data_IF_333832471134
#
_entry.id   IF_333832471134
#
_cell.length_a   1.000
_cell.length_b   1.000
_cell.length_c   1.000
_cell.angle_alpha   90.00
_cell.angle_beta   90.00
_cell.angle_gamma   90.00
#
_symmetry.space_group_name_H-M   'P 1'
#
loop_
_entity.id
_entity.type
_entity.pdbx_description
1 polymer ?
#
# COMPACT_ATOMS: atom_id res chain seq x y z
N UNK A 1 22.07 56.97 15.60
CA UNK A 1 22.20 57.17 16.92
C UNK A 1 20.45 56.86 16.87
N UNK A 2 19.47 55.65 17.16
CA UNK A 2 19.70 54.35 17.63
C UNK A 2 19.03 53.62 17.35
N UNK A 3 19.22 52.15 16.96
CA UNK A 3 19.12 50.94 17.01
C UNK A 3 17.84 49.87 17.09
N UNK A 4 17.63 48.94 16.26
CA UNK A 4 16.83 47.30 16.41
C UNK A 4 16.42 47.40 17.40
N UNK A 5 14.89 46.69 17.25
CA UNK A 5 14.67 45.14 17.72
C UNK A 5 13.16 44.66 17.42
N UNK A 6 13.45 43.40 16.76
CA UNK A 6 12.48 41.98 16.64
C UNK A 6 11.42 42.15 16.89
N UNK A 7 10.31 41.96 15.74
CA UNK A 7 9.37 41.39 15.77
C UNK A 7 9.38 40.04 15.88
N UNK A 8 9.45 39.16 16.76
CA UNK A 8 8.84 37.87 16.41
C UNK A 8 7.59 37.76 17.09
N UNK A 9 6.47 36.49 15.85
CA UNK A 9 5.43 36.13 16.01
C UNK A 9 5.13 35.60 17.65
N UNK A 10 3.97 36.27 18.46
CA UNK A 10 4.04 35.10 19.59
C UNK A 10 3.35 34.39 19.26
N UNK A 11 3.79 32.61 19.89
CA UNK A 11 3.77 31.93 20.15
C UNK A 11 2.65 31.39 21.37
N UNK A 12 0.82 31.39 20.62
CA UNK A 12 0.13 31.56 21.40
C UNK A 12 -0.04 29.73 21.44
N UNK A 13 0.03 29.56 22.72
CA UNK A 13 -0.34 28.61 23.84
C UNK A 13 -1.06 27.07 23.46
N UNK A 14 -0.04 26.09 23.79
CA UNK A 14 -0.60 24.77 24.39
C UNK A 14 -1.45 24.47 25.31
N UNK A 15 -2.42 25.19 25.47
CA UNK A 15 -3.23 25.08 26.35
C UNK A 15 -4.83 24.69 25.71
N UNK A 16 -5.07 25.35 24.82
CA UNK A 16 -6.12 25.54 24.03
C UNK A 16 -6.77 23.91 23.54
N UNK A 17 -5.51 23.29 23.06
CA UNK A 17 -5.96 21.78 22.46
C UNK A 17 -5.91 20.76 23.35
N UNK A 18 -5.52 21.10 24.36
CA UNK A 18 -5.52 19.96 25.84
C UNK A 18 -7.02 19.71 26.40
N UNK A 19 -8.17 21.14 26.65
CA UNK A 19 -9.15 21.18 27.33
C UNK A 19 -9.85 20.39 25.88
N UNK A 20 -9.65 20.52 25.01
CA UNK A 20 -10.81 19.35 23.75
C UNK A 20 -10.51 18.27 23.90
N UNK A 21 -9.40 17.81 23.91
CA UNK A 21 -9.23 16.18 23.85
C UNK A 21 -9.77 15.53 25.40
N UNK A 22 -9.82 16.27 26.27
CA UNK A 22 -10.85 16.01 27.96
C UNK A 22 -12.00 16.03 27.91
N UNK A 23 -12.44 16.76 26.97
CA UNK A 23 -13.93 17.15 26.93
C UNK A 23 -14.54 15.97 25.65
N UNK A 24 -13.95 15.61 24.72
CA UNK A 24 -14.21 14.51 23.87
C UNK A 24 -13.72 13.31 24.04
N UNK A 25 -12.91 12.74 25.12
CA UNK A 25 -12.92 11.73 26.01
C UNK A 25 -14.01 11.32 27.24
N UNK A 26 -14.43 12.35 27.51
CA UNK A 26 -15.38 12.50 28.51
C UNK A 26 -16.67 12.12 28.31
N UNK A 27 -17.38 12.64 27.01
CA UNK A 27 -18.57 12.67 26.38
C UNK A 27 -18.26 11.03 25.82
N UNK A 28 -16.96 10.42 25.49
CA UNK A 28 -17.30 8.47 24.63
C UNK A 28 -17.70 7.75 26.19
N UNK A 29 -17.04 8.26 27.10
CA UNK A 29 -17.05 7.16 28.15
C UNK A 29 -18.45 6.99 28.81
N UNK A 30 -20.10 8.01 28.76
CA UNK A 30 -20.68 8.30 28.95
C UNK A 30 -21.62 7.29 28.29
N UNK A 31 -21.25 7.02 27.09
CA UNK A 31 -22.40 6.34 26.31
C UNK A 31 -21.86 4.70 25.89
N UNK A 32 -21.05 4.18 26.56
CA UNK A 32 -20.27 2.68 26.77
C UNK A 32 -20.90 1.70 27.57
N UNK A 33 -21.98 2.17 28.70
CA UNK A 33 -21.77 1.79 29.89
C UNK A 33 -23.48 1.52 29.73
N UNK A 34 -24.31 0.73 28.92
CA UNK A 34 -25.69 0.45 28.61
C UNK A 34 -25.75 -0.34 27.22
N UNK A 35 -24.88 -1.23 27.25
CA UNK A 35 -25.37 -2.74 27.08
C UNK A 35 -24.72 -4.34 27.31
N UNK A 36 -24.83 -4.78 28.00
CA UNK A 36 -24.10 -5.87 28.09
C UNK A 36 -25.16 -7.28 27.94
N UNK A 37 -24.96 -8.10 26.83
CA UNK A 37 -25.32 -9.29 27.19
C UNK A 37 -24.37 -10.42 26.10
N UNK A 38 -23.96 -11.36 26.05
CA UNK A 38 -23.18 -12.03 25.18
C UNK A 38 -24.07 -13.45 24.60
N UNK A 39 -22.98 -13.45 23.53
CA UNK A 39 -23.59 -14.93 22.47
C UNK A 39 -23.36 -14.31 21.14
N UNK A 40 -22.45 -15.02 19.98
CA UNK A 40 -21.93 -15.41 19.90
C UNK A 40 -20.87 -14.97 18.28
N UNK A 41 -19.57 -15.77 18.41
CA UNK A 41 -18.83 -15.98 17.61
C UNK A 41 -18.78 -15.59 16.36
N UNK A 42 -18.06 -14.62 15.99
CA UNK A 42 -16.80 -14.24 14.72
C UNK A 42 -15.63 -14.33 15.70
N UNK A 43 -15.18 -15.22 16.35
CA UNK A 43 -14.10 -15.51 16.82
C UNK A 43 -13.08 -14.93 16.26
N UNK A 44 -12.53 -13.86 16.46
CA UNK A 44 -10.77 -13.42 15.73
C UNK A 44 -10.10 -14.57 15.07
N UNK A 45 -10.42 -14.78 13.65
CA UNK A 45 -9.35 -15.32 12.53
C UNK A 45 -8.22 -13.71 12.51
N UNK A 46 -7.75 -13.52 13.77
CA UNK A 46 -6.65 -12.62 13.62
C UNK A 46 -5.28 -14.14 13.48
N UNK A 47 -4.74 -13.88 12.05
CA UNK A 47 -4.08 -14.51 11.75
C UNK A 47 -2.92 -14.73 12.69
N UNK A 48 -2.85 -15.62 13.17
CA UNK A 48 -1.06 -15.85 14.23
C UNK A 48 -0.12 -15.88 13.32
N UNK A 49 0.48 -14.11 13.61
CA UNK A 49 1.60 -14.08 12.66
C UNK A 49 2.54 -14.45 13.20
N UNK A 50 3.22 -15.97 12.35
CA UNK A 50 4.24 -16.80 13.13
C UNK A 50 5.52 -15.79 13.27
N UNK A 51 5.64 -15.16 14.15
CA UNK A 51 7.15 -13.68 13.84
C UNK A 51 8.10 -15.23 13.56
N UNK A 52 8.17 -16.38 13.76
CA UNK A 52 9.11 -17.03 12.98
C UNK A 52 9.27 -17.30 11.22
N UNK A 53 8.22 -17.12 10.63
CA UNK A 53 7.44 -17.17 9.74
C UNK A 53 7.41 -15.82 8.48
N UNK A 54 7.74 -14.45 9.60
CA UNK A 54 8.02 -13.57 8.33
C UNK A 54 8.73 -13.34 7.82
N UNK A 55 9.19 -13.19 6.46
CA UNK A 55 10.93 -12.47 5.65
C UNK A 55 10.73 -10.85 7.26
N UNK A 56 12.36 -11.27 7.20
CA UNK A 56 13.05 -9.86 7.81
C UNK A 56 12.72 -8.99 7.05
N UNK A 57 12.51 -7.93 7.86
CA UNK A 57 11.78 -6.52 7.62
C UNK A 57 12.89 -6.09 7.46
N UNK A 58 13.45 -6.36 5.88
CA UNK A 58 14.47 -5.09 4.92
C UNK A 58 13.71 -4.64 4.10
N UNK A 59 14.62 -3.61 3.63
CA UNK A 59 14.21 -2.95 2.22
C UNK A 59 14.49 -3.98 0.88
N UNK A 60 14.93 -5.16 1.14
CA UNK A 60 15.04 -5.89 -0.35
C UNK A 60 13.69 -6.44 -0.23
N UNK A 61 13.33 -6.67 1.05
CA UNK A 61 12.04 -7.81 1.39
C UNK A 61 10.74 -6.83 0.98
N UNK A 62 10.97 -5.70 1.34
CA UNK A 62 9.95 -4.24 0.51
C UNK A 62 9.34 -4.02 -0.19
N UNK A 63 10.59 -3.91 -1.45
CA UNK A 63 10.85 -4.24 -3.05
C UNK A 63 10.57 -5.44 -3.49
N UNK A 64 10.72 -6.68 -2.84
CA UNK A 64 10.33 -7.99 -3.19
C UNK A 64 9.01 -8.37 -2.94
N UNK A 65 8.02 -7.52 -1.86
CA UNK A 65 6.56 -7.55 -1.39
C UNK A 65 6.02 -6.98 -2.89
N UNK A 66 6.47 -6.10 -2.94
CA UNK A 66 5.67 -4.46 -4.02
C UNK A 66 5.64 -5.14 -5.63
N UNK A 67 7.08 -5.85 -6.02
CA UNK A 67 7.48 -6.54 -6.87
C UNK A 67 6.64 -7.64 -7.26
N UNK A 68 6.13 -8.66 -6.30
CA UNK A 68 6.00 -9.78 -6.20
C UNK A 68 4.45 -9.64 -6.44
N UNK A 69 3.44 -8.31 -5.94
CA UNK A 69 2.16 -7.92 -6.37
C UNK A 69 2.11 -7.43 -7.50
N UNK A 70 2.70 -6.62 -8.19
CA UNK A 70 3.04 -6.18 -9.26
C UNK A 70 2.55 -7.58 -10.64
N UNK A 71 3.84 -8.38 -9.95
CA UNK A 71 3.64 -9.79 -11.10
C UNK A 71 2.52 -10.55 -11.04
N UNK A 72 1.54 -10.64 -9.65
CA UNK A 72 0.61 -11.13 -9.49
C UNK A 72 -0.67 -10.47 -10.17
N UNK A 73 -0.31 -9.12 -10.32
CA UNK A 73 -1.15 -8.30 -10.75
C UNK A 73 -1.10 -8.24 -12.47
N UNK A 74 0.06 -9.11 -12.64
CA UNK A 74 0.45 -8.69 -14.22
C UNK A 74 -0.14 -10.41 -14.83
N UNK A 75 -0.21 -11.11 -14.12
CA UNK A 75 -0.49 -12.43 -14.46
C UNK A 75 0.43 -13.20 -14.40
N UNK A 76 1.63 -12.52 -13.95
CA UNK A 76 2.71 -13.57 -14.44
C UNK A 76 2.49 -14.76 -13.08
N UNK A 77 2.09 -14.38 -12.66
CA UNK A 77 2.14 -15.37 -11.22
C UNK A 77 1.02 -15.75 -10.63
N UNK A 78 0.18 -16.84 -10.63
CA UNK A 78 -1.14 -17.20 -9.56
C UNK A 78 -0.95 -16.61 -8.53
N UNK A 79 -2.65 -15.85 -8.18
CA UNK A 79 -3.09 -15.97 -6.71
C UNK A 79 -2.88 -17.27 -5.87
N UNK A 80 -2.24 -17.79 -4.91
CA UNK A 80 -2.39 -19.03 -3.79
C UNK A 80 -4.29 -19.29 -3.97
N UNK A 81 -4.16 -20.25 -4.15
CA UNK A 81 -6.22 -20.72 -4.31
C UNK A 81 -6.84 -20.28 -5.66
N UNK A 82 -5.88 -19.50 -6.52
CA UNK A 82 -6.42 -19.71 -8.29
C UNK A 82 -5.80 -20.39 -8.77
N UNK A 83 -6.44 -21.20 -9.69
CA UNK A 83 -5.51 -22.00 -10.69
C UNK A 83 -5.88 -20.90 -12.08
N UNK A 84 -6.20 -19.76 -11.74
CA UNK A 84 -6.11 -18.79 -13.21
C UNK A 84 -5.81 -17.83 -12.99
N UNK A 85 -3.99 -16.96 -13.59
CA UNK A 85 -3.94 -15.85 -13.47
C UNK A 85 -5.11 -14.81 -13.90
N UNK A 86 -5.32 -13.96 -12.97
CA UNK A 86 -6.31 -12.92 -13.02
C UNK A 86 -5.49 -11.56 -13.53
N UNK A 87 -5.54 -10.95 -14.52
CA UNK A 87 -4.74 -9.46 -14.88
C UNK A 87 -5.74 -8.55 -14.72
N UNK A 88 -4.84 -7.42 -13.82
CA UNK A 88 -5.31 -6.45 -13.15
C UNK A 88 -4.44 -5.19 -13.52
N UNK A 89 -4.42 -4.79 -14.88
CA UNK A 89 -3.34 -3.74 -15.12
C UNK A 89 -3.53 -2.68 -14.68
N UNK A 90 -4.61 -2.07 -13.95
CA UNK A 90 -4.58 -1.07 -13.30
C UNK A 90 -3.68 -1.23 -11.87
N UNK A 91 -4.18 -2.23 -11.47
CA UNK A 91 -3.41 -2.29 -9.82
C UNK A 91 -1.49 -2.46 -10.08
N UNK A 92 -1.28 -3.13 -10.92
CA UNK A 92 0.20 -3.68 -11.39
C UNK A 92 0.81 -2.31 -11.85
N UNK A 93 0.04 -1.47 -12.34
CA UNK A 93 0.87 0.07 -12.46
C UNK A 93 0.61 0.50 -11.21
N UNK A 94 -0.16 0.56 -10.66
CA UNK A 94 -0.27 1.15 -8.71
C UNK A 94 1.12 0.75 -7.92
N UNK A 95 1.22 -0.63 -8.58
CA UNK A 95 2.59 -1.24 -7.73
C UNK A 95 3.59 -0.99 -8.01
N UNK A 96 3.72 -0.70 -9.72
CA UNK A 96 4.78 0.07 -10.18
C UNK A 96 5.19 1.49 -9.83
N UNK A 97 4.02 2.31 -9.79
CA UNK A 97 4.29 3.60 -9.21
C UNK A 97 4.47 3.76 -7.89
N UNK A 98 4.17 2.92 -7.07
CA UNK A 98 4.36 2.74 -5.54
C UNK A 98 6.57 2.60 -5.16
N UNK A 99 6.53 1.64 -5.96
CA UNK A 99 8.20 1.41 -6.18
C UNK A 99 8.73 2.66 -6.58
N UNK A 100 8.03 3.67 -7.61
CA UNK A 100 8.95 4.49 -8.50
C UNK A 100 8.36 5.56 -7.44
N UNK A 101 8.19 5.79 -6.50
CA UNK A 101 7.81 6.57 -5.68
C UNK A 101 8.92 6.54 -4.43
N UNK A 102 8.95 5.22 -3.87
CA UNK A 102 10.19 4.72 -3.06
C UNK A 102 11.74 5.48 -3.52
N UNK A 103 11.73 5.34 -4.98
CA UNK A 103 13.00 5.46 -5.71
C UNK A 103 13.56 6.99 -6.19
N UNK A 104 12.19 7.28 -6.03
CA UNK A 104 12.59 9.49 -5.84
C UNK A 104 12.38 9.22 -4.47
N UNK A 105 11.42 8.99 -3.70
CA UNK A 105 12.20 9.19 -2.28
C UNK A 105 13.57 9.22 -1.25
N UNK A 106 14.01 7.65 -1.76
CA UNK A 106 14.79 7.18 -0.90
C UNK A 106 16.22 7.43 -1.45
N UNK A 107 16.13 8.44 -3.18
CA UNK A 107 17.40 8.60 -3.21
C UNK A 107 18.66 9.12 -2.48
N UNK A 108 19.89 8.80 -2.52
CA UNK A 108 20.85 8.77 -2.37
C UNK A 108 20.76 8.58 -0.55
N UNK A 109 19.94 8.13 0.03
CA UNK A 109 20.28 7.13 1.26
C UNK A 109 19.86 5.62 1.24
N UNK A 110 20.40 4.94 -0.34
CA UNK A 110 20.10 4.06 -0.63
C UNK A 110 21.70 2.83 -0.45
N UNK A 111 22.67 2.04 0.05
CA UNK A 111 23.28 1.58 -0.53
C UNK A 111 23.23 0.89 -1.93
N UNK A 112 24.76 0.98 -2.63
CA UNK A 112 24.79 0.62 -3.98
C UNK A 112 23.75 -0.71 -4.58
N UNK A 113 23.94 -1.66 -3.58
CA UNK A 113 22.88 -2.63 -3.70
C UNK A 113 22.00 -2.91 -3.80
N UNK A 114 20.91 -2.02 -2.68
CA UNK A 114 19.48 -1.83 -2.93
C UNK A 114 19.13 -1.01 -4.00
N UNK A 115 20.05 0.36 -4.27
CA UNK A 115 19.58 1.52 -5.58
C UNK A 115 19.62 0.39 -6.70
N UNK A 116 20.60 -0.26 -7.06
CA UNK A 116 20.73 -1.51 -8.42
C UNK A 116 18.89 -2.37 -8.49
N UNK A 117 19.21 -3.12 -6.92
CA UNK A 117 17.83 -3.50 -6.51
C UNK A 117 16.27 -3.04 -6.80
N UNK A 118 16.38 -1.98 -6.35
CA UNK A 118 15.02 -1.01 -6.97
C UNK A 118 15.15 -0.80 -8.29
N UNK A 119 16.25 0.08 -8.88
CA UNK A 119 16.40 0.61 -10.22
C UNK A 119 16.32 -0.49 -11.04
N UNK A 120 16.48 -2.11 -11.53
CA UNK A 120 16.38 -2.63 -12.15
C UNK A 120 15.23 -3.45 -11.44
N UNK A 121 14.31 -3.76 -10.65
CA UNK A 121 12.57 -3.94 -10.29
C UNK A 121 11.97 -3.27 -10.66
N UNK A 122 12.39 -2.02 -11.30
CA UNK A 122 11.07 -1.10 -11.76
C UNK A 122 11.44 -1.07 -13.26
N UNK A 123 12.89 -1.59 -13.48
CA UNK A 123 12.83 -1.34 -15.20
C UNK A 123 12.28 -2.59 -15.75
N UNK A 124 12.53 -3.79 -14.90
CA UNK A 124 12.17 -5.20 -15.38
C UNK A 124 10.31 -5.00 -15.16
N UNK A 125 9.91 -4.67 -14.32
CA UNK A 125 7.91 -4.67 -13.80
C UNK A 125 7.78 -3.60 -14.91
N UNK A 126 8.32 -2.47 -15.25
CA UNK A 126 7.69 -1.28 -16.57
C UNK A 126 7.71 -2.35 -17.95
N UNK A 127 8.61 -2.94 -18.00
CA UNK A 127 8.69 -3.68 -19.47
C UNK A 127 7.83 -4.63 -19.66
N UNK A 128 7.78 -5.85 -18.49
CA UNK A 128 6.48 -6.58 -18.34
C UNK A 128 5.31 -6.18 -18.47
N UNK A 129 4.86 -4.66 -17.90
CA UNK A 129 3.80 -4.06 -18.18
C UNK A 129 3.57 -3.77 -19.46
N UNK A 130 4.60 -3.38 -20.21
CA UNK A 130 4.17 -3.11 -21.39
C UNK A 130 4.13 -3.91 -22.50
N UNK A 131 4.79 -4.88 -22.16
CA UNK A 131 4.83 -6.19 -22.84
C UNK A 131 3.06 -6.88 -23.04
N UNK A 132 2.64 -7.30 -21.55
CA UNK A 132 0.96 -7.44 -20.93
C UNK A 132 0.43 -6.29 -21.72
N UNK A 133 0.37 -5.22 -21.92
CA UNK A 133 -0.23 -4.48 -22.06
C UNK A 133 -0.39 -4.45 -24.40
N UNK A 134 0.56 -4.97 -24.56
CA UNK A 134 0.17 -4.88 -26.21
C UNK A 134 -0.01 -6.71 -26.56
N UNK A 135 -0.14 -7.26 -25.79
CA UNK A 135 -0.63 -8.96 -25.72
C UNK A 135 -1.95 -8.50 -25.83
N UNK A 136 -2.60 -7.43 -24.33
CA UNK A 136 -3.62 -7.44 -24.33
C UNK A 136 -4.57 -6.39 -25.46
N UNK A 137 -3.89 -5.80 -26.13
CA UNK A 137 -4.44 -5.17 -27.10
C UNK A 137 -4.75 -6.51 -28.32
N UNK A 138 -3.59 -7.22 -28.40
CA UNK A 138 -3.45 -8.22 -29.63
C UNK A 138 -4.14 -9.19 -29.24
N UNK A 139 -4.86 -9.71 -27.92
CA UNK A 139 -5.45 -10.78 -28.21
C UNK A 139 -7.21 -9.98 -28.27
N UNK A 140 -7.43 -9.07 -27.93
CA UNK A 140 -8.90 -8.56 -28.48
C UNK A 140 -9.90 -8.54 -29.22
N UNK A 141 -9.23 -9.56 -30.79
CA UNK A 141 -9.76 -9.06 -32.15
C UNK A 141 -10.21 -10.95 -32.45
N UNK A 142 -10.09 -12.07 -31.28
CA UNK A 142 -11.51 -13.32 -31.61
C UNK A 142 -11.92 -13.52 -30.42
N UNK A 143 -13.08 -12.90 -30.28
CA UNK A 143 -14.12 -13.69 -29.29
C UNK A 143 -15.42 -13.07 -30.32
N UNK A 144 -15.53 -14.78 -30.73
CA UNK A 144 -16.95 -14.82 -31.72
C UNK A 144 -17.79 -14.48 -31.07
N UNK A 145 -18.74 -13.40 -31.84
CA UNK A 145 -20.03 -13.40 -31.09
C UNK A 145 -21.17 -14.42 -30.14
N UNK A 146 -20.96 -14.36 -28.63
CA UNK A 146 -21.69 -15.73 -28.76
C UNK A 146 -23.39 -15.12 -29.02
N UNK A 147 -23.74 -16.15 -30.23
CA UNK A 147 -24.98 -15.81 -29.98
C UNK A 147 -26.31 -16.62 -28.68
N UNK A 148 -27.08 -15.80 -28.05
CA UNK A 148 -27.76 -15.51 -27.20
C UNK A 148 -29.24 -16.65 -28.03
N UNK A 149 -28.93 -18.19 -27.75
CA UNK A 149 -30.13 -18.78 -28.27
C UNK A 149 -30.79 -18.97 -27.01
N UNK A 150 -32.69 -18.91 -27.43
CA UNK A 150 -33.11 -19.32 -26.60
C UNK A 150 -33.79 -17.68 -26.44
#
# INVERSE_FOLDING_TARGET
MVADENSSPEIKSDTEWKDRVKAEAAALDAETSESEKPASETRSSAVDIDEERLPPATFETMVQMFSTQAMVALGAIAEPGSDEPVRRPSLARHFIDMLSVLEEKTKGNLAESEEQLLTSSVHYLRMAFLEQSKQAAAGKGDQPPETPES
#
